data_IF_846776780816
#
_entry.id   IF_846776780816
#
_cell.length_a   1.000
_cell.length_b   1.000
_cell.length_c   1.000
_cell.angle_alpha   90.00
_cell.angle_beta   90.00
_cell.angle_gamma   90.00
#
_symmetry.space_group_name_H-M   'P 1'
#
loop_
_entity.id
_entity.type
_entity.pdbx_description
1 polymer ?
#
# COMPACT_ATOMS: atom_id res chain seq x y z
N UNK A 1 3.67 21.81 -14.56
CA UNK A 1 2.67 21.33 -15.28
C UNK A 1 2.65 20.18 -14.63
N UNK A 2 1.56 19.59 -14.59
CA UNK A 2 1.69 18.06 -14.70
C UNK A 2 1.91 17.35 -15.94
N UNK A 3 2.30 16.32 -16.20
CA UNK A 3 2.57 15.53 -17.05
C UNK A 3 2.02 14.10 -16.80
N UNK A 4 1.51 13.19 -17.11
CA UNK A 4 1.25 12.38 -17.42
C UNK A 4 1.94 11.45 -17.23
N UNK A 5 3.08 10.20 -16.76
CA UNK A 5 4.39 9.85 -17.04
C UNK A 5 3.86 8.59 -17.50
N UNK A 6 2.71 7.48 -17.07
CA UNK A 6 1.88 6.37 -17.40
C UNK A 6 0.66 6.31 -17.19
N UNK A 7 -0.52 6.33 -18.94
CA UNK A 7 -1.58 6.16 -18.50
C UNK A 7 -1.74 4.65 -18.50
N UNK A 8 -3.00 4.30 -18.54
CA UNK A 8 -3.62 3.12 -18.54
C UNK A 8 -3.24 2.03 -19.93
N UNK A 9 -3.29 2.65 -20.99
CA UNK A 9 -3.42 2.55 -22.25
C UNK A 9 -2.15 2.30 -22.67
N UNK A 10 -0.95 3.13 -21.86
CA UNK A 10 0.40 2.77 -22.36
C UNK A 10 0.72 1.65 -21.28
N UNK A 11 0.43 1.78 -20.05
CA UNK A 11 0.31 0.92 -19.09
C UNK A 11 0.70 -0.77 -19.83
N UNK A 12 -0.79 -1.12 -20.07
CA UNK A 12 -1.24 -2.20 -20.76
C UNK A 12 -0.49 -2.41 -22.13
N UNK A 13 -0.14 -1.51 -23.15
CA UNK A 13 1.02 -1.68 -24.04
C UNK A 13 2.29 -1.93 -23.88
N UNK A 14 2.38 -1.24 -22.48
CA UNK A 14 3.98 -1.82 -21.87
C UNK A 14 4.70 -2.90 -21.81
N UNK A 15 3.03 -3.42 -20.73
CA UNK A 15 3.26 -4.79 -20.15
C UNK A 15 3.23 -5.95 -21.09
N UNK A 16 2.29 -5.70 -22.47
CA UNK A 16 2.54 -7.01 -23.19
C UNK A 16 3.69 -6.45 -24.28
N UNK A 17 4.07 -5.45 -24.39
CA UNK A 17 5.64 -5.57 -25.62
C UNK A 17 6.71 -5.62 -24.54
N UNK A 18 6.53 -6.03 -23.48
CA UNK A 18 7.85 -6.33 -22.61
C UNK A 18 7.87 -7.76 -22.57
N UNK A 19 6.79 -8.01 -22.11
CA UNK A 19 6.18 -9.84 -21.90
C UNK A 19 6.63 -10.42 -23.12
N UNK A 20 6.18 -10.22 -24.50
CA UNK A 20 6.26 -10.83 -25.80
C UNK A 20 7.85 -10.77 -26.14
N UNK A 21 9.21 -9.38 -25.67
CA UNK A 21 10.07 -9.43 -25.56
C UNK A 21 10.92 -10.30 -24.65
N UNK A 22 10.65 -10.74 -23.76
CA UNK A 22 11.27 -11.89 -22.70
C UNK A 22 10.81 -13.29 -22.72
N UNK A 23 9.32 -13.25 -23.40
CA UNK A 23 9.20 -14.76 -24.02
C UNK A 23 9.96 -15.18 -24.99
N UNK A 24 10.41 -14.25 -26.37
CA UNK A 24 10.82 -14.37 -27.02
C UNK A 24 12.40 -14.71 -26.87
N UNK A 25 12.31 -14.22 -25.92
CA UNK A 25 14.35 -14.86 -25.46
C UNK A 25 14.15 -16.22 -24.58
N UNK A 26 13.02 -16.77 -24.12
CA UNK A 26 13.26 -18.10 -23.92
C UNK A 26 12.65 -17.74 -22.01
N UNK A 27 12.28 -17.03 -21.84
CA UNK A 27 11.71 -16.65 -20.45
C UNK A 27 10.40 -17.27 -19.57
N UNK A 28 10.53 -18.75 -19.57
CA UNK A 28 9.12 -19.30 -19.30
C UNK A 28 8.57 -18.71 -18.17
N UNK A 29 8.51 -17.42 -17.09
CA UNK A 29 7.78 -16.80 -16.57
C UNK A 29 7.09 -15.81 -17.21
N UNK A 30 7.38 -14.83 -18.39
CA UNK A 30 7.35 -13.96 -19.13
C UNK A 30 5.85 -15.02 -20.01
N UNK A 31 6.80 -16.17 -20.70
CA UNK A 31 5.44 -16.92 -21.63
C UNK A 31 4.55 -17.44 -21.04
N UNK A 32 3.66 -17.66 -19.69
CA UNK A 32 3.03 -18.27 -18.82
C UNK A 32 2.07 -16.61 -18.44
N UNK A 33 2.66 -15.61 -18.36
CA UNK A 33 1.83 -14.34 -18.52
C UNK A 33 1.13 -13.46 -19.82
N UNK A 34 1.45 -14.28 -21.19
CA UNK A 34 1.21 -13.77 -22.04
C UNK A 34 -0.35 -13.36 -22.08
N UNK A 35 -1.34 -14.79 -21.89
CA UNK A 35 -2.67 -14.65 -22.20
C UNK A 35 -3.05 -13.57 -21.54
N UNK A 36 -2.61 -13.56 -20.23
CA UNK A 36 -3.38 -12.51 -19.55
C UNK A 36 -2.88 -10.89 -20.16
N UNK A 37 -1.81 -10.91 -20.57
CA UNK A 37 -1.20 -9.21 -21.18
C UNK A 37 -2.21 -9.16 -22.45
N UNK A 38 -2.51 -10.12 -23.63
CA UNK A 38 -3.24 -9.95 -24.54
C UNK A 38 -4.91 -9.63 -24.25
N UNK A 39 -5.22 -10.23 -22.97
CA UNK A 39 -6.39 -9.64 -22.28
C UNK A 39 -6.43 -8.73 -21.78
N UNK A 40 -5.52 -7.85 -21.02
CA UNK A 40 -5.08 -6.22 -20.58
C UNK A 40 -5.19 -5.78 -21.44
N UNK A 41 -4.22 -6.07 -22.82
CA UNK A 41 -4.64 -4.63 -24.15
C UNK A 41 -5.78 -5.12 -24.43
N UNK A 42 -7.00 -5.92 -24.78
CA UNK A 42 -8.09 -6.10 -25.31
C UNK A 42 -9.03 -5.45 -24.08
N UNK A 43 -9.38 -5.40 -22.79
CA UNK A 43 -9.70 -5.18 -21.68
C UNK A 43 -9.29 -3.15 -21.68
N UNK A 44 -8.33 -3.21 -22.33
CA UNK A 44 -8.00 -1.68 -22.19
C UNK A 44 -7.45 -0.85 -21.01
N UNK A 45 -7.54 0.74 -20.61
CA UNK A 45 -7.04 1.20 -19.41
C UNK A 45 -8.45 0.86 -18.60
N UNK A 46 -8.62 -0.05 -17.70
CA UNK A 46 -9.69 -0.35 -17.12
C UNK A 46 -9.04 -0.85 -15.77
N UNK A 47 -7.90 -1.16 -15.65
CA UNK A 47 -7.58 -1.28 -14.28
C UNK A 47 -6.21 -0.07 -13.73
N UNK A 48 -7.45 0.71 -12.64
CA UNK A 48 -6.57 1.48 -12.00
C UNK A 48 -5.38 1.33 -11.37
N UNK A 49 -4.62 2.28 -11.17
CA UNK A 49 -3.25 1.94 -10.26
C UNK A 49 -4.02 2.90 -8.70
N UNK A 50 -3.22 1.99 -7.75
CA UNK A 50 -4.07 2.57 -6.67
C UNK A 50 -3.11 3.03 -5.57
N UNK A 51 -1.80 2.60 -5.19
CA UNK A 51 -0.84 3.51 -4.62
C UNK A 51 0.79 2.95 -5.45
N UNK A 52 1.23 4.29 -4.95
CA UNK A 52 2.49 4.58 -5.43
C UNK A 52 3.67 4.73 -4.20
N UNK A 53 5.04 4.29 -4.31
CA UNK A 53 5.73 4.10 -3.06
C UNK A 53 7.13 4.84 -4.01
N UNK A 54 8.11 4.90 -3.02
CA UNK A 54 9.19 5.65 -3.80
C UNK A 54 10.18 5.27 -2.92
N UNK A 55 11.62 4.25 -2.66
CA UNK A 55 12.39 4.00 -1.98
C UNK A 55 13.40 5.62 -1.85
N UNK A 56 13.17 5.86 -2.96
CA UNK A 56 14.53 7.38 -2.69
C UNK A 56 13.93 8.23 -4.21
N UNK A 57 14.79 8.99 -4.88
CA UNK A 57 14.08 9.59 -5.87
C UNK A 57 13.90 8.96 -7.14
N UNK A 58 14.67 7.87 -7.47
CA UNK A 58 15.10 6.87 -8.46
C UNK A 58 14.22 5.63 -8.12
N UNK A 59 14.29 5.01 -7.32
CA UNK A 59 13.76 3.74 -7.16
C UNK A 59 12.61 3.82 -6.64
N UNK A 60 11.32 3.16 -7.05
CA UNK A 60 9.62 3.15 -6.88
C UNK A 60 9.09 2.34 -7.30
N UNK A 61 7.71 2.21 -7.19
CA UNK A 61 7.02 1.30 -7.48
C UNK A 61 5.37 1.82 -7.11
N UNK A 62 4.83 1.42 -8.45
CA UNK A 62 3.58 1.96 -8.56
C UNK A 62 2.65 0.18 -8.51
N UNK A 63 1.27 0.28 -8.22
CA UNK A 63 0.66 -1.01 -7.56
C UNK A 63 -0.81 -0.66 -7.85
N UNK A 64 -1.68 -1.72 -8.58
CA UNK A 64 -3.11 -1.65 -8.30
C UNK A 64 -3.83 -2.92 -8.96
N UNK A 65 -5.14 -2.69 -9.39
CA UNK A 65 -5.59 -3.83 -9.54
C UNK A 65 -5.22 -4.92 -10.20
N UNK A 66 -5.85 -5.96 -10.04
CA UNK A 66 -5.01 -7.48 -10.99
C UNK A 66 -4.11 -7.46 -10.56
N UNK A 67 -3.48 -7.56 -9.26
CA UNK A 67 -1.59 -7.46 -9.40
C UNK A 67 -0.47 -6.52 -10.45
N UNK A 68 -1.85 -5.45 -11.21
CA UNK A 68 -0.79 -4.07 -11.45
C UNK A 68 0.07 -4.25 -10.62
N UNK A 69 1.30 -3.93 -11.67
CA UNK A 69 2.88 -3.65 -10.37
C UNK A 69 3.78 -3.38 -11.40
N UNK A 70 4.51 -2.24 -11.41
CA UNK A 70 5.37 -0.99 -12.16
C UNK A 70 6.29 -1.23 -11.37
N UNK A 71 8.22 -0.87 -11.49
CA UNK A 71 8.89 -0.85 -10.86
C UNK A 71 9.74 0.62 -12.14
N UNK A 72 9.81 1.37 -11.50
CA UNK A 72 11.02 2.37 -11.79
C UNK A 72 12.30 2.40 -11.33
N UNK A 73 13.45 2.76 -11.99
CA UNK A 73 14.55 3.27 -11.29
C UNK A 73 15.30 4.24 -11.44
N UNK A 74 14.51 4.97 -12.21
CA UNK A 74 15.07 6.44 -12.83
C UNK A 74 14.24 7.74 -12.85
N UNK A 75 13.15 7.32 -11.41
CA UNK A 75 12.59 8.36 -10.59
C UNK A 75 11.25 8.40 -11.58
N UNK A 76 10.58 7.59 -12.37
CA UNK A 76 9.10 7.85 -12.94
C UNK A 76 9.69 8.25 -14.36
N UNK A 77 10.98 7.82 -15.29
CA UNK A 77 10.87 8.81 -16.46
C UNK A 77 10.59 7.09 -17.30
N UNK A 78 10.93 5.97 -16.56
CA UNK A 78 10.42 4.81 -17.38
C UNK A 78 9.91 3.49 -16.27
N UNK A 79 9.04 2.90 -16.59
CA UNK A 79 8.31 1.70 -16.16
C UNK A 79 8.58 0.33 -16.44
N UNK A 80 9.17 -0.25 -15.81
CA UNK A 80 9.21 -1.97 -16.11
C UNK A 80 7.94 -2.71 -15.50
N UNK A 81 7.44 -3.48 -16.10
CA UNK A 81 6.31 -4.24 -15.78
C UNK A 81 7.15 -5.37 -14.70
N UNK A 82 6.32 -5.51 -13.24
CA UNK A 82 6.65 -6.70 -12.43
C UNK A 82 5.87 -7.60 -12.22
N UNK A 83 5.03 -7.77 -13.05
CA UNK A 83 3.63 -9.13 -12.54
C UNK A 83 3.94 -10.04 -11.88
N UNK A 84 4.85 -10.93 -12.51
CA UNK A 84 5.53 -12.14 -12.66
C UNK A 84 6.45 -11.91 -11.14
N UNK A 85 6.78 -10.75 -10.73
CA UNK A 85 7.82 -11.17 -9.68
C UNK A 85 6.61 -11.09 -8.29
N UNK A 86 5.77 -10.97 -8.18
CA UNK A 86 4.95 -11.48 -7.00
C UNK A 86 4.56 -12.67 -6.85
N UNK A 87 4.41 -13.44 -5.71
CA UNK A 87 3.79 -14.54 -5.29
C UNK A 87 2.10 -14.06 -5.18
N UNK A 88 1.36 -13.83 -5.99
CA UNK A 88 0.28 -13.50 -6.23
C UNK A 88 -0.50 -14.15 -6.80
N UNK A 89 -0.30 -15.40 -7.00
CA UNK A 89 -1.57 -16.57 -8.40
C UNK A 89 -2.31 -16.86 -8.43
N UNK A 90 -3.71 -15.63 -7.82
CA UNK A 90 -5.12 -15.21 -7.65
C UNK A 90 -5.10 -14.17 -8.56
N UNK A 91 -3.68 -13.57 -8.68
CA UNK A 91 -3.97 -11.95 -9.34
C UNK A 91 -4.92 -10.99 -8.01
N UNK A 92 -5.26 -11.22 -7.25
CA UNK A 92 -6.02 -10.00 -6.36
C UNK A 92 -5.49 -8.44 -6.43
N UNK A 93 -5.97 -7.71 -5.75
CA UNK A 93 -6.05 -6.45 -6.16
C UNK A 93 -4.46 -5.90 -4.71
N UNK A 94 -3.33 -4.72 -5.27
CA UNK A 94 -2.41 -4.49 -4.59
C UNK A 94 -3.24 -3.36 -4.22
N UNK A 95 -3.60 -2.78 -2.71
CA UNK A 95 -4.07 -1.80 -2.53
C UNK A 95 -2.91 -0.90 -1.58
N UNK A 96 -2.18 -1.16 -1.37
CA UNK A 96 -0.88 -0.02 -0.73
C UNK A 96 0.13 -0.49 -0.74
N UNK A 97 1.54 0.12 -0.81
CA UNK A 97 2.65 -0.21 -1.13
C UNK A 97 3.60 0.69 -0.25
N UNK A 98 4.45 0.11 0.92
CA UNK A 98 4.95 1.01 1.37
C UNK A 98 6.37 0.12 2.13
N UNK A 99 7.76 1.18 2.18
CA UNK A 99 8.27 0.89 2.79
C UNK A 99 9.52 1.57 3.57
N UNK A 100 10.36 0.85 4.62
CA UNK A 100 11.67 1.65 5.22
C UNK A 100 12.69 1.37 4.56
N UNK A 101 14.12 1.25 5.48
CA UNK A 101 15.23 1.23 4.93
C UNK A 101 15.34 0.11 4.57
N UNK A 102 14.67 -0.77 4.92
CA UNK A 102 15.34 -2.75 4.73
C UNK A 102 14.35 -3.35 3.85
N UNK A 103 12.94 -3.17 3.50
CA UNK A 103 11.73 -4.05 3.50
C UNK A 103 10.63 -2.92 2.83
N UNK A 104 9.95 -3.77 2.15
CA UNK A 104 9.37 -3.31 0.91
C UNK A 104 7.88 -4.01 1.25
N UNK A 105 6.49 -3.48 1.25
CA UNK A 105 5.61 -4.34 1.54
C UNK A 105 4.53 -3.63 0.99
N UNK A 106 3.60 -4.63 0.43
CA UNK A 106 2.32 -4.54 -0.28
C UNK A 106 1.21 -5.76 0.53
N UNK A 107 0.01 -4.61 0.41
CA UNK A 107 -1.28 -5.25 1.19
C UNK A 107 -2.58 -5.12 -0.05
N UNK A 108 -3.16 -6.38 0.17
CA UNK A 108 -4.34 -5.80 -0.82
C UNK A 108 -5.39 -6.83 -0.22
N UNK A 109 -5.95 -7.41 -1.50
CA UNK A 109 -7.34 -8.02 -1.01
C UNK A 109 -6.83 -9.44 -0.22
N UNK A 110 -8.19 -10.00 0.64
CA UNK A 110 -8.31 -11.10 0.87
C UNK A 110 -7.07 -12.03 1.83
N UNK A 111 -6.60 -11.05 2.34
CA UNK A 111 -5.62 -10.90 3.50
C UNK A 111 -3.92 -10.82 2.91
N UNK A 112 -4.03 -10.60 1.69
CA UNK A 112 -2.56 -10.73 0.48
C UNK A 112 -1.53 -9.29 1.79
N UNK A 113 -0.53 -10.19 1.76
CA UNK A 113 0.47 -9.31 2.18
C UNK A 113 1.47 -10.30 1.28
N UNK A 114 2.41 -9.07 0.87
CA UNK A 114 3.40 -9.64 -0.01
C UNK A 114 4.77 -8.93 0.83
N UNK A 115 6.08 -9.39 0.73
CA UNK A 115 7.27 -8.65 1.49
C UNK A 115 8.76 -8.85 0.43
N UNK A 116 9.63 -8.08 0.39
CA UNK A 116 10.46 -8.25 -0.72
C UNK A 116 11.82 -7.08 0.29
N UNK A 117 12.94 -7.69 0.38
CA UNK A 117 13.87 -6.82 1.15
C UNK A 117 14.39 -5.77 -0.20
N UNK A 118 14.62 -4.26 0.29
CA UNK A 118 14.89 -3.49 -0.51
C UNK A 118 16.19 -3.54 -1.15
N UNK A 119 15.83 -3.28 -2.98
CA UNK A 119 17.05 -3.85 -3.87
C UNK A 119 16.45 -5.84 -4.00
N UNK A 120 15.53 -6.12 -3.73
CA UNK A 120 15.26 -7.32 -3.78
C UNK A 120 14.52 -7.47 -5.21
N UNK A 121 14.34 -8.72 -6.17
CA UNK A 121 13.82 -9.20 -7.45
C UNK A 121 12.34 -9.77 -7.29
N UNK A 122 11.48 -9.92 -6.05
CA UNK A 122 10.20 -10.85 -6.00
C UNK A 122 9.84 -10.18 -4.77
N UNK A 123 8.41 -10.21 -5.03
CA UNK A 123 7.46 -9.88 -3.48
C UNK A 123 7.01 -11.44 -3.14
N UNK A 124 7.43 -12.00 -2.02
CA UNK A 124 7.23 -12.98 -1.50
C UNK A 124 5.87 -12.85 -0.70
N UNK A 125 5.11 -14.00 -0.57
CA UNK A 125 3.81 -13.78 0.16
C UNK A 125 4.15 -14.27 1.55
N UNK A 126 3.70 -13.36 2.63
CA UNK A 126 3.64 -13.70 4.34
C UNK A 126 1.95 -13.80 4.81
N UNK A 127 2.60 -14.94 5.20
CA UNK A 127 1.10 -15.96 5.76
C UNK A 127 -0.01 -14.95 6.67
N UNK A 128 -0.93 -14.60 6.57
CA UNK A 128 -2.14 -13.86 7.31
C UNK A 128 -3.25 -15.03 7.59
N UNK A 129 -3.79 -14.92 8.55
CA UNK A 129 -5.04 -15.67 9.14
C UNK A 129 -6.37 -14.71 8.85
N UNK A 130 -6.14 -13.87 8.41
CA UNK A 130 -7.35 -12.20 8.28
C UNK A 130 -7.51 -13.00 6.51
N UNK A 131 -9.04 -13.29 6.63
CA UNK A 131 -9.57 -13.50 4.85
C UNK A 131 -9.92 -12.11 4.73
N UNK A 132 -10.34 -10.53 5.35
CA UNK A 132 -10.52 -9.59 4.56
C UNK A 132 -9.31 -8.96 4.19
N UNK A 133 -10.34 -7.74 3.24
CA UNK A 133 -9.51 -6.96 2.77
C UNK A 133 -8.22 -5.72 3.97
N UNK A 134 -6.88 -5.67 3.31
CA UNK A 134 -6.10 -4.77 4.01
C UNK A 134 -5.84 -3.66 2.77
N UNK A 135 -6.16 -2.57 3.38
CA UNK A 135 -6.02 -1.55 2.60
C UNK A 135 -5.17 -0.13 2.70
N UNK A 136 -4.14 -0.89 3.79
CA UNK A 136 -2.91 0.02 4.22
C UNK A 136 -2.21 -0.38 4.77
N UNK A 137 -0.82 -0.39 4.77
CA UNK A 137 0.49 -0.84 5.47
C UNK A 137 1.16 0.17 6.13
N UNK A 138 1.99 0.16 7.24
CA UNK A 138 2.83 1.03 7.90
C UNK A 138 3.71 0.58 8.52
N UNK A 139 4.72 0.65 8.07
CA UNK A 139 6.18 -0.28 8.66
C UNK A 139 6.77 1.11 9.62
N UNK A 140 7.12 0.57 10.47
CA UNK A 140 7.80 1.44 11.62
C UNK A 140 9.10 0.57 11.82
N UNK A 141 9.79 1.55 12.75
CA UNK A 141 11.08 1.17 13.23
C UNK A 141 11.04 -0.53 13.95
N UNK A 142 9.61 -0.65 14.83
CA UNK A 142 9.30 -1.32 15.94
C UNK A 142 9.00 -2.13 15.21
N UNK A 143 7.65 -1.98 13.98
CA UNK A 143 6.58 -2.87 14.01
C UNK A 143 6.40 -3.00 12.94
N UNK A 144 5.82 -4.15 12.48
CA UNK A 144 4.53 -3.72 10.89
C UNK A 144 3.30 -3.74 11.65
N UNK A 145 2.58 -2.47 10.62
CA UNK A 145 0.91 -2.60 10.86
C UNK A 145 0.79 -3.12 9.63
N UNK A 146 -0.51 -3.59 9.45
CA UNK A 146 -1.80 -3.72 8.37
C UNK A 146 -2.72 -3.82 9.16
N UNK A 147 -3.76 -3.05 8.22
CA UNK A 147 -5.03 -2.69 8.70
C UNK A 147 -6.20 -2.12 7.08
N UNK A 148 -7.56 -2.56 7.51
CA UNK A 148 -8.12 -2.32 6.48
C UNK A 148 -9.76 -2.56 6.85
N UNK A 149 -10.48 -3.75 6.33
CA UNK A 149 -11.95 -3.82 6.46
C UNK A 149 -12.25 -4.18 7.77
N UNK A 150 -13.39 -3.19 8.25
CA UNK A 150 -14.41 -3.16 9.30
C UNK A 150 -13.11 -3.11 11.00
N UNK A 151 -12.39 -2.04 10.42
CA UNK A 151 -11.49 -1.44 11.41
C UNK A 151 -10.38 -2.38 12.00
N UNK A 152 -10.48 -3.73 11.87
CA UNK A 152 -9.04 -4.73 11.76
C UNK A 152 -8.16 -3.71 11.29
N UNK A 153 -7.24 -4.03 12.66
CA UNK A 153 -5.38 -3.37 12.40
C UNK A 153 -4.71 -4.83 13.24
N UNK A 154 -3.53 -4.97 12.36
CA UNK A 154 -2.54 -6.15 13.06
C UNK A 154 -1.70 -5.85 13.08
N UNK A 155 -0.47 -6.25 13.86
CA UNK A 155 0.29 -5.96 13.79
C UNK A 155 1.61 -6.86 14.19
N UNK A 156 2.43 -6.71 13.20
CA UNK A 156 3.78 -7.79 13.63
C UNK A 156 5.18 -7.05 14.21
N UNK A 157 5.98 -8.13 15.25
CA UNK A 157 7.28 -7.67 15.37
C UNK A 157 8.27 -8.11 14.94
N UNK A 158 7.77 -9.15 13.72
CA UNK A 158 8.98 -10.22 13.21
C UNK A 158 8.73 -10.62 11.83
N UNK A 159 8.35 -8.79 11.22
CA UNK A 159 8.27 -8.82 9.49
C UNK A 159 7.23 -9.81 8.73
N UNK A 160 6.38 -10.21 10.08
CA UNK A 160 4.95 -10.82 9.16
C UNK A 160 4.86 -11.92 9.99
N UNK A 161 5.95 -12.75 10.30
CA UNK A 161 6.35 -14.18 10.88
C UNK A 161 5.17 -14.43 11.80
N UNK A 162 4.61 -13.45 12.57
CA UNK A 162 3.50 -13.61 13.84
C UNK A 162 2.27 -12.40 13.67
N UNK A 163 1.31 -12.38 14.04
CA UNK A 163 -0.06 -10.97 13.70
C UNK A 163 -0.16 -11.17 15.00
N UNK A 164 -0.51 -10.00 15.82
CA UNK A 164 -1.57 -9.42 16.94
C UNK A 164 -2.20 -8.52 16.63
N UNK A 165 -3.67 -9.08 16.73
CA UNK A 165 -5.32 -8.20 16.18
C UNK A 165 -4.41 -7.23 17.37
N UNK A 166 -5.25 -5.92 17.06
CA UNK A 166 -4.79 -5.00 17.65
C UNK A 166 -6.15 -4.45 18.33
N UNK A 167 -7.25 -4.31 19.41
CA UNK A 167 -8.27 -3.57 20.09
C UNK A 167 -8.47 -1.95 18.77
N UNK A 168 -9.00 -1.39 18.16
CA UNK A 168 -9.26 -0.54 17.98
C UNK A 168 -10.57 0.08 18.57
N UNK A 169 -11.68 -0.48 18.54
CA UNK A 169 -12.96 -0.73 18.79
C UNK A 169 -13.86 0.20 17.70
N UNK A 170 -13.40 -0.06 16.21
CA UNK A 170 -13.69 0.84 15.13
C UNK A 170 -14.62 -0.06 14.17
N UNK A 171 -15.65 0.20 13.96
CA UNK A 171 -16.44 -0.80 12.46
C UNK A 171 -16.20 -0.38 10.96
N UNK A 172 -15.87 0.61 11.05
CA UNK A 172 -15.60 1.35 9.42
C UNK A 172 -14.06 0.54 9.17
N UNK A 173 -14.19 0.71 7.68
CA UNK A 173 -12.62 0.63 7.19
C UNK A 173 -11.62 1.52 7.53
N UNK A 174 -10.56 1.24 8.18
CA UNK A 174 -9.09 1.57 8.24
C UNK A 174 -8.13 2.06 6.99
N UNK A 175 -8.27 3.52 6.50
CA UNK A 175 -7.64 3.81 5.02
C UNK A 175 -6.45 4.34 4.87
N UNK A 176 -5.64 5.17 6.10
CA UNK A 176 -4.54 5.20 6.51
C UNK A 176 -4.13 5.83 7.57
N UNK A 177 -2.70 5.57 7.67
CA UNK A 177 -1.88 5.49 9.04
C UNK A 177 -0.82 5.80 8.76
N UNK A 178 -0.25 6.66 9.85
CA UNK A 178 1.36 7.43 9.64
C UNK A 178 2.07 7.28 10.84
N UNK A 179 3.54 7.08 10.94
CA UNK A 179 4.30 7.13 12.20
C UNK A 179 4.79 8.28 12.64
N UNK A 180 4.80 8.37 13.93
CA UNK A 180 5.05 10.00 14.45
C UNK A 180 6.47 9.46 15.18
N UNK A 181 6.74 8.74 14.43
CA UNK A 181 8.29 8.32 15.41
C UNK A 181 7.97 7.79 17.49
N UNK A 182 8.82 7.53 17.96
CA UNK A 182 9.20 6.77 18.91
C UNK A 182 7.63 6.12 19.68
N UNK A 183 7.44 4.96 19.03
CA UNK A 183 6.13 4.43 19.22
C UNK A 183 4.66 4.91 19.26
N UNK A 184 4.60 6.05 18.31
CA UNK A 184 3.42 7.39 18.01
C UNK A 184 3.37 6.56 16.60
N UNK A 185 1.87 6.86 16.67
CA UNK A 185 0.83 6.47 14.88
C UNK A 185 -0.49 6.53 15.39
N UNK A 186 -0.94 7.33 14.25
CA UNK A 186 -1.89 7.96 14.19
C UNK A 186 -3.00 6.95 12.79
N UNK A 187 -4.22 5.99 13.22
CA UNK A 187 -4.59 5.76 11.93
C UNK A 187 -5.84 6.20 11.85
N UNK A 188 -6.90 6.06 10.89
CA UNK A 188 -7.65 7.15 10.49
C UNK A 188 -8.24 6.45 9.53
N UNK A 189 -9.92 6.28 9.90
CA UNK A 189 -11.22 5.40 8.84
C UNK A 189 -12.11 6.07 8.17
N UNK A 190 -12.45 5.38 7.36
CA UNK A 190 -13.86 5.71 6.46
C UNK A 190 -14.60 6.54 7.48
N UNK A 191 -15.19 6.01 8.77
CA UNK A 191 -15.97 6.41 9.36
C UNK A 191 -15.45 7.77 10.40
N UNK A 192 -14.37 8.43 9.80
CA UNK A 192 -14.24 10.06 10.62
C UNK A 192 -13.74 9.32 11.95
N UNK A 193 -13.39 8.58 11.78
CA UNK A 193 -12.27 7.96 13.04
C UNK A 193 -10.82 8.40 12.89
N UNK A 194 -10.40 8.97 14.09
CA UNK A 194 -8.86 9.31 14.50
C UNK A 194 -8.30 8.45 15.49
N UNK A 195 -7.53 7.50 15.33
CA UNK A 195 -6.83 7.05 16.08
C UNK A 195 -5.42 7.26 16.40
N UNK A 196 -5.18 7.53 17.71
CA UNK A 196 -3.70 8.27 18.26
C UNK A 196 -3.26 7.01 19.09
N UNK A 197 -2.08 6.49 19.10
CA UNK A 197 -1.50 5.49 19.31
C UNK A 197 0.25 6.13 20.24
N UNK A 198 0.50 5.76 21.50
CA UNK A 198 1.70 6.24 22.12
C UNK A 198 2.92 5.04 22.62
N UNK A 199 2.37 4.23 22.24
CA UNK A 199 2.70 2.68 22.81
C UNK A 199 2.81 1.61 21.85
N UNK A 200 2.81 2.02 20.77
CA UNK A 200 2.92 0.95 19.41
C UNK A 200 1.78 0.24 19.20
N UNK A 201 0.50 0.79 19.22
CA UNK A 201 -0.58 0.68 19.17
C UNK A 201 -1.24 -0.68 20.13
N UNK A 202 -0.33 -0.35 21.75
CA UNK A 202 -1.53 -1.33 22.47
C UNK A 202 -2.50 -0.74 22.81
N UNK A 203 -2.54 0.67 22.82
CA UNK A 203 -4.20 1.36 23.00
C UNK A 203 -4.15 2.06 22.30
N UNK A 204 -5.32 2.55 21.69
CA UNK A 204 -5.69 4.05 21.28
C UNK A 204 -6.77 5.19 21.46
N UNK A 205 -6.21 6.20 21.77
CA UNK A 205 -7.20 7.44 22.01
C UNK A 205 -7.72 7.71 20.39
N UNK A 206 -8.86 7.78 20.75
CA UNK A 206 -10.01 7.87 19.78
C UNK A 206 -10.20 9.79 19.88
N UNK A 207 -9.45 10.39 18.82
CA UNK A 207 -10.11 11.71 18.47
C UNK A 207 -10.78 11.84 17.72
N UNK A 208 -11.82 12.71 17.66
CA UNK A 208 -12.90 13.24 16.73
C UNK A 208 -12.82 14.50 16.29
N UNK A 209 -12.37 14.24 14.72
CA UNK A 209 -12.25 15.81 13.96
C UNK A 209 -13.56 16.29 14.19
N UNK A 210 -12.84 18.12 14.07
CA UNK A 210 -13.85 19.40 14.03
C UNK A 210 -15.13 19.18 12.80
N UNK A 211 -14.73 18.86 11.96
CA UNK A 211 -15.19 18.33 10.35
C UNK A 211 -15.59 16.76 10.11
N UNK A 212 -16.63 16.04 10.67
CA UNK A 212 -16.87 15.06 10.62
C UNK A 212 -17.02 14.24 8.80
N UNK A 213 -15.86 13.45 8.48
CA UNK A 213 -15.89 13.44 6.79
C UNK A 213 -14.87 11.66 6.78
N UNK A 214 -15.40 11.31 5.71
CA UNK A 214 -14.61 10.00 5.33
C UNK A 214 -13.04 10.49 5.10
N UNK A 215 -12.35 10.10 6.19
CA UNK A 215 -10.61 9.77 5.73
C UNK A 215 -10.38 8.64 4.91
N UNK A 216 -9.56 9.17 3.93
CA UNK A 216 -8.75 8.64 3.34
C UNK A 216 -7.16 8.68 3.80
N UNK A 217 -6.67 9.33 3.95
CA UNK A 217 -5.02 9.81 4.79
C UNK A 217 -4.84 10.75 5.56
N UNK A 218 -3.87 10.44 6.10
CA UNK A 218 -3.20 10.92 7.13
C UNK A 218 -1.60 11.28 7.32
N UNK A 219 -1.24 12.48 7.35
CA UNK A 219 0.29 13.03 7.27
C UNK A 219 0.94 13.55 8.59
N UNK A 220 2.14 13.90 8.87
CA UNK A 220 2.38 14.71 9.98
C UNK A 220 2.14 15.84 9.78
N UNK A 221 1.69 17.00 10.68
CA UNK A 221 1.62 18.32 10.43
C UNK A 221 2.80 18.46 11.07
N UNK A 222 2.44 20.28 10.20
CA UNK A 222 3.99 21.01 10.52
C UNK A 222 3.97 21.55 12.12
N UNK A 223 3.88 21.68 12.56
CA UNK A 223 3.45 21.74 14.20
C UNK A 223 3.63 20.86 15.06
N UNK A 224 4.33 20.67 16.32
CA UNK A 224 4.48 19.87 17.51
C UNK A 224 2.65 19.03 17.61
N UNK A 225 2.73 17.90 17.85
CA UNK A 225 1.67 16.94 17.75
C UNK A 225 0.32 17.38 16.88
N UNK A 226 0.27 17.90 16.05
CA UNK A 226 -0.57 17.61 14.80
C UNK A 226 -0.44 16.96 13.67
N UNK A 227 -1.76 16.96 13.21
CA UNK A 227 -1.55 15.74 12.07
C UNK A 227 -2.55 16.75 10.76
N UNK A 228 -2.45 16.26 9.70
CA UNK A 228 -3.39 16.58 8.88
C UNK A 228 -4.14 15.50 8.20
N UNK A 229 -5.53 15.56 8.29
CA UNK A 229 -6.27 15.12 7.43
C UNK A 229 -6.64 15.24 6.01
N UNK A 230 -6.62 13.71 5.45
CA UNK A 230 -7.10 14.32 4.19
C UNK A 230 -8.38 12.91 3.75
N UNK A 231 -9.79 14.00 3.04
CA UNK A 231 -10.85 12.78 3.22
C UNK A 231 -11.75 13.91 1.85
N UNK A 232 -12.76 12.95 1.91
CA UNK A 232 -13.55 13.50 1.14
C UNK A 232 -14.19 14.82 0.84
N UNK A 233 -14.06 15.81 2.16
CA UNK A 233 -14.28 16.92 1.99
C UNK A 233 -13.03 17.77 1.83
N UNK A 234 -12.32 17.47 1.82
CA UNK A 234 -10.86 18.62 1.27
C UNK A 234 -9.59 17.78 2.27
N UNK A 235 -9.06 18.85 3.09
CA UNK A 235 -8.20 19.23 4.05
C UNK A 235 -8.15 18.99 5.47
N UNK A 236 -7.98 19.03 6.46
CA UNK A 236 -8.15 19.48 7.95
C UNK A 236 -6.55 18.73 8.47
N UNK A 237 -6.92 19.92 9.78
CA UNK A 237 -5.92 19.53 10.68
C UNK A 237 -6.45 19.60 12.63
N UNK A 238 -5.60 18.42 12.93
CA UNK A 238 -6.10 17.93 14.02
C UNK A 238 -5.07 17.73 15.09
N UNK A 239 -4.94 18.37 16.38
CA UNK A 239 -4.26 17.97 17.63
C UNK A 239 -4.45 16.75 18.41
N UNK A 240 -3.17 16.48 18.24
CA UNK A 240 -2.96 15.08 19.45
C UNK A 240 -3.12 15.80 20.51
N UNK A 241 -3.85 15.00 21.30
CA UNK A 241 -3.95 15.60 23.07
C UNK A 241 -2.89 14.26 23.31
N UNK A 242 -1.57 14.57 23.87
CA UNK A 242 -0.60 14.01 24.55
C UNK A 242 -1.10 14.20 26.10
N UNK A 243 -1.65 13.55 26.64
CA UNK A 243 -1.75 13.46 27.67
C UNK A 243 -0.52 13.56 28.78
#
# INVERSE_FOLDING_TARGET
LFRSQLDGNQAARTMADYYAAEAAKGNAAAEQVMPEMERVVAEGADKPFLDVWFANEKDGFIVGAFNMIFRTADGGKSWQPWFERTENPNRLHLYAIRGNASEVFIVGERGLILRMPVGGERFAAVASDYAGSYFGVLPTSEALFVFGMRGHVFRSTNLGASWKQLPTGIGGGMNGGVSLGANRLVLVSAASDVLYSTNNGDSFDRLKPSRPMSLNAVAPGTAADTVVLVGARGVATAQLNTK
#
